data_IF_940705842428
#
_entry.id   IF_940705842428
#
_cell.length_a   1.000
_cell.length_b   1.000
_cell.length_c   1.000
_cell.angle_alpha   90.00
_cell.angle_beta   90.00
_cell.angle_gamma   90.00
#
_symmetry.space_group_name_H-M   'P 1'
#
loop_
_entity.id
_entity.type
_entity.pdbx_description
1 polymer ?
#
# COMPACT_ATOMS: atom_id res chain seq x y z
N UNK A 1 -32.89 11.64 45.47
CA UNK A 1 -32.09 10.30 44.44
C UNK A 1 -33.15 10.55 43.40
N UNK A 2 -32.47 11.29 42.40
CA UNK A 2 -33.65 11.46 41.14
C UNK A 2 -33.10 10.37 39.86
N UNK A 3 -34.59 9.77 40.01
CA UNK A 3 -34.54 9.07 38.79
C UNK A 3 -33.95 9.18 37.66
N UNK A 4 -33.04 8.77 36.89
CA UNK A 4 -32.45 8.81 35.25
C UNK A 4 -33.14 8.09 34.40
N UNK A 5 -34.61 8.56 34.18
CA UNK A 5 -35.25 8.09 33.17
C UNK A 5 -34.35 7.77 31.87
N UNK A 6 -34.18 6.59 31.42
CA UNK A 6 -33.52 6.77 30.00
C UNK A 6 -34.62 6.99 28.93
N UNK A 7 -33.99 8.27 28.22
CA UNK A 7 -34.72 9.05 27.32
C UNK A 7 -33.87 8.12 26.19
N UNK A 8 -34.56 8.42 25.03
CA UNK A 8 -33.52 7.82 23.77
C UNK A 8 -32.05 8.69 23.70
N UNK A 9 -30.87 8.11 23.26
CA UNK A 9 -29.64 8.32 23.09
C UNK A 9 -29.81 9.01 21.99
N UNK A 10 -29.69 10.67 22.88
CA UNK A 10 -29.03 11.89 21.70
C UNK A 10 -27.82 11.72 20.97
N UNK A 11 -28.03 12.39 19.87
CA UNK A 11 -26.21 12.73 19.28
C UNK A 11 -25.19 13.04 19.71
N UNK A 12 -25.85 14.23 20.30
CA UNK A 12 -25.07 15.46 21.59
C UNK A 12 -24.68 14.54 22.67
N UNK A 13 -25.40 13.75 23.33
CA UNK A 13 -24.66 12.68 24.28
C UNK A 13 -23.57 12.11 23.95
N UNK A 14 -23.74 11.37 22.70
CA UNK A 14 -22.94 9.82 22.56
C UNK A 14 -21.49 11.25 22.29
N UNK A 15 -21.60 12.40 21.83
CA UNK A 15 -20.82 13.01 21.15
C UNK A 15 -19.90 13.65 22.63
N UNK A 16 -20.05 13.84 23.99
CA UNK A 16 -19.68 14.03 24.35
C UNK A 16 -19.20 13.14 25.27
N UNK A 17 -19.26 11.62 25.22
CA UNK A 17 -18.54 10.52 25.65
C UNK A 17 -16.65 10.88 25.17
N UNK A 18 -16.08 10.59 26.01
CA UNK A 18 -14.57 10.35 25.51
C UNK A 18 -13.98 9.32 25.98
N UNK A 19 -14.13 8.37 26.32
CA UNK A 19 -14.33 7.06 27.00
C UNK A 19 -14.91 6.10 26.16
N UNK A 20 -13.72 5.44 25.28
CA UNK A 20 -14.01 4.58 23.81
C UNK A 20 -14.68 3.45 24.78
N UNK A 21 -14.45 2.59 26.12
CA UNK A 21 -14.83 1.17 26.71
C UNK A 21 -16.39 1.93 26.77
N UNK A 22 -16.27 3.13 27.46
CA UNK A 22 -17.79 3.81 27.46
C UNK A 22 -18.96 3.34 26.64
N UNK A 23 -18.08 4.08 24.93
CA UNK A 23 -18.94 3.42 24.12
C UNK A 23 -19.18 2.00 23.18
N UNK A 24 -18.53 1.31 23.84
CA UNK A 24 -18.46 -0.09 23.55
C UNK A 24 -18.96 -1.05 24.37
N UNK A 25 -19.19 -0.65 25.82
CA UNK A 25 -20.14 -0.95 26.87
C UNK A 25 -21.57 -0.89 26.46
N UNK A 26 -21.59 0.36 25.68
CA UNK A 26 -22.78 0.65 24.94
C UNK A 26 -23.82 -0.05 23.90
N UNK A 27 -22.45 -0.39 23.18
CA UNK A 27 -22.81 -0.91 21.83
C UNK A 27 -23.04 -2.29 22.31
N UNK A 28 -23.01 -2.87 23.48
CA UNK A 28 -23.12 -4.30 23.73
C UNK A 28 -24.48 -4.52 24.46
N UNK A 29 -25.16 -3.56 25.06
CA UNK A 29 -25.95 -3.71 25.67
C UNK A 29 -27.20 -2.86 24.75
N UNK A 30 -26.86 -1.89 23.62
CA UNK A 30 -28.02 -1.57 22.55
C UNK A 30 -28.72 -2.63 21.55
N UNK A 31 -29.87 -2.96 21.82
CA UNK A 31 -30.95 -3.58 20.95
C UNK A 31 -31.29 -2.72 19.92
N UNK A 32 -30.99 -1.55 20.01
CA UNK A 32 -31.82 -0.47 18.82
C UNK A 32 -31.07 -0.32 17.44
N UNK A 33 -31.49 -0.38 16.67
CA UNK A 33 -30.72 -0.13 15.38
C UNK A 33 -30.19 0.96 15.26
N UNK A 34 -30.89 2.24 15.26
CA UNK A 34 -30.51 3.60 15.28
C UNK A 34 -29.72 3.84 16.78
N UNK A 35 -29.45 3.43 17.87
CA UNK A 35 -28.75 3.51 19.02
C UNK A 35 -27.43 3.17 18.42
N UNK A 36 -27.43 1.55 17.75
CA UNK A 36 -26.19 0.71 17.31
C UNK A 36 -25.40 1.84 16.21
N UNK A 37 -26.21 2.33 15.36
CA UNK A 37 -25.75 3.08 14.02
C UNK A 37 -24.90 4.41 15.00
N UNK A 38 -25.82 5.18 16.12
CA UNK A 38 -25.23 6.12 16.50
C UNK A 38 -24.02 6.14 17.19
N UNK A 39 -24.14 5.03 17.76
CA UNK A 39 -22.59 4.05 19.19
C UNK A 39 -21.48 4.71 18.01
N UNK A 40 -21.71 3.78 16.96
CA UNK A 40 -20.62 3.63 16.12
C UNK A 40 -20.23 5.01 15.47
N UNK A 41 -21.55 5.43 15.16
CA UNK A 41 -20.63 7.24 14.66
C UNK A 41 -20.49 7.86 15.73
N UNK A 42 -20.22 7.99 17.26
CA UNK A 42 -19.31 8.64 17.81
C UNK A 42 -18.41 8.21 18.15
N UNK A 43 -18.40 6.16 18.33
CA UNK A 43 -16.56 5.79 18.88
C UNK A 43 -16.16 6.12 16.97
N UNK A 44 -16.19 6.15 16.01
CA UNK A 44 -15.71 6.50 14.99
C UNK A 44 -15.07 8.10 15.21
N UNK A 45 -16.12 8.98 15.37
CA UNK A 45 -15.55 10.17 15.43
C UNK A 45 -14.38 10.28 16.59
N UNK A 46 -14.88 9.73 17.51
CA UNK A 46 -13.48 9.80 19.09
C UNK A 46 -12.89 9.03 18.26
N UNK A 47 -12.52 8.13 17.91
CA UNK A 47 -10.95 7.86 17.68
C UNK A 47 -10.66 8.14 16.30
N UNK A 48 -11.04 8.51 15.44
CA UNK A 48 -10.83 9.78 14.41
C UNK A 48 -9.93 11.07 15.03
N UNK A 49 -10.60 11.41 16.53
CA UNK A 49 -10.05 12.85 16.88
C UNK A 49 -8.81 12.47 17.51
N UNK A 50 -8.82 11.53 17.97
CA UNK A 50 -7.56 10.86 18.51
C UNK A 50 -6.90 10.51 17.64
N UNK A 51 -6.70 9.96 16.61
CA UNK A 51 -5.50 9.92 15.71
C UNK A 51 -4.98 11.23 15.47
N UNK A 52 -6.30 12.11 14.62
CA UNK A 52 -5.69 13.54 14.25
C UNK A 52 -4.66 14.50 15.91
N UNK A 53 -5.38 14.04 17.04
CA UNK A 53 -4.55 14.73 18.02
C UNK A 53 -3.13 14.05 17.85
N UNK A 54 -2.72 12.62 17.76
CA UNK A 54 -1.46 11.89 17.91
C UNK A 54 -0.88 12.38 16.21
N UNK A 55 -1.53 12.54 15.36
CA UNK A 55 -0.72 13.14 13.93
C UNK A 55 -0.37 14.54 14.17
N UNK A 56 -1.16 15.28 14.98
CA UNK A 56 -1.49 16.66 15.11
C UNK A 56 0.27 16.88 16.45
N UNK A 57 -0.08 16.02 17.14
CA UNK A 57 1.44 16.10 17.95
C UNK A 57 2.57 16.15 17.36
N UNK A 58 2.72 14.62 16.36
CA UNK A 58 3.56 13.89 15.58
C UNK A 58 4.24 14.92 15.02
N UNK A 59 3.34 16.20 14.13
CA UNK A 59 3.91 17.33 13.29
C UNK A 59 3.97 18.50 14.09
N UNK A 60 3.52 18.78 15.10
CA UNK A 60 4.24 19.61 15.96
C UNK A 60 5.32 19.38 16.71
N UNK A 61 5.52 18.35 17.21
CA UNK A 61 7.42 17.17 17.47
C UNK A 61 8.40 18.03 16.32
N UNK A 62 7.95 17.07 15.24
CA UNK A 62 8.89 17.40 14.13
C UNK A 62 9.19 18.82 13.69
N UNK A 63 8.10 19.99 13.70
CA UNK A 63 8.54 21.43 13.79
C UNK A 63 8.94 21.73 14.53
N UNK A 64 8.83 21.05 15.82
CA UNK A 64 9.84 21.87 16.91
C UNK A 64 11.33 21.08 17.17
N UNK A 65 11.76 20.12 16.06
CA UNK A 65 13.02 19.44 15.94
C UNK A 65 13.73 20.58 14.64
N UNK A 66 12.67 20.49 13.76
CA UNK A 66 13.03 21.98 12.75
C UNK A 66 13.52 23.07 13.36
N UNK A 67 12.74 24.06 14.20
CA UNK A 67 12.98 24.98 15.06
C UNK A 67 14.66 24.68 16.31
N UNK A 68 14.38 23.55 16.49
CA UNK A 68 15.71 23.32 17.57
C UNK A 68 17.17 23.41 16.19
N UNK A 69 17.05 23.21 15.37
CA UNK A 69 18.34 23.12 14.29
C UNK A 69 19.16 24.14 14.76
N UNK A 70 20.62 23.48 15.32
CA UNK A 70 21.36 23.78 15.94
C UNK A 70 22.36 24.28 14.63
N UNK A 71 22.21 25.73 14.61
CA UNK A 71 23.12 26.15 13.57
C UNK A 71 24.51 26.28 14.23
N UNK A 72 25.63 25.28 13.20
CA UNK A 72 26.70 26.00 13.17
C UNK A 72 26.46 27.26 12.55
N UNK A 73 26.76 28.05 13.68
CA UNK A 73 26.39 29.67 12.65
C UNK A 73 27.85 30.30 12.14
N UNK A 74 27.98 31.09 11.56
CA UNK A 74 29.56 30.91 10.80
C UNK A 74 31.05 31.52 11.57
N UNK A 75 31.72 30.61 11.20
CA UNK A 75 33.22 31.30 12.05
C UNK A 75 33.74 32.29 11.57
N UNK A 76 33.91 34.08 11.49
CA UNK A 76 34.20 34.87 11.30
C UNK A 76 35.81 34.83 10.91
N UNK A 77 36.18 34.89 9.43
CA UNK A 77 37.90 35.20 9.35
C UNK A 77 38.79 34.73 9.70
N UNK A 78 39.81 34.65 8.76
CA UNK A 78 40.92 34.58 8.81
C UNK A 78 41.81 34.32 7.83
N UNK A 79 42.89 35.11 7.04
CA UNK A 79 42.67 35.20 5.25
C UNK A 79 43.86 34.32 5.18
N UNK A 80 43.45 34.21 3.28
CA UNK A 80 44.09 34.42 2.25
C UNK A 80 43.81 33.58 1.10
N UNK A 81 42.98 34.50 0.14
CA UNK A 81 43.27 35.01 -1.33
C UNK A 81 44.24 33.91 -1.91
N UNK A 82 42.75 33.32 -3.01
CA UNK A 82 43.45 34.12 -4.46
C UNK A 82 42.16 33.86 -5.40
N UNK A 83 41.83 35.08 -6.25
CA UNK A 83 41.23 35.40 -6.94
C UNK A 83 40.41 34.22 -7.42
N UNK A 84 38.92 34.44 -7.97
CA UNK A 84 37.79 33.91 -9.28
C UNK A 84 38.89 34.87 -10.42
N UNK A 85 38.56 33.84 -11.61
CA UNK A 85 37.59 34.32 -12.65
C UNK A 85 37.60 33.24 -13.95
N UNK A 86 35.79 33.21 -13.80
CA UNK A 86 35.09 32.96 -15.12
C UNK A 86 35.23 32.26 -16.02
N UNK A 87 34.92 31.38 -17.00
CA UNK A 87 34.15 31.37 -17.86
C UNK A 87 33.37 30.18 -18.49
N UNK A 88 32.13 29.82 -18.62
CA UNK A 88 31.47 29.37 -19.97
C UNK A 88 31.90 28.80 -20.98
N UNK A 89 31.30 27.41 -20.99
CA UNK A 89 30.66 26.62 -22.24
C UNK A 89 31.95 25.52 -23.03
N UNK A 90 30.50 24.57 -23.39
CA UNK A 90 31.24 23.29 -24.18
C UNK A 90 31.48 22.55 -24.19
N UNK A 91 30.53 20.78 -24.63
CA UNK A 91 30.91 19.57 -24.66
C UNK A 91 32.53 19.94 -25.35
N UNK A 92 33.17 18.48 -24.77
CA UNK A 92 34.48 17.97 -25.21
C UNK A 92 34.03 16.46 -25.67
N UNK A 93 34.22 15.73 -26.39
CA UNK A 93 34.42 14.64 -27.09
C UNK A 93 36.54 14.74 -26.71
N UNK A 94 36.30 13.28 -26.32
CA UNK A 94 38.12 13.50 -26.18
C UNK A 94 38.79 11.92 -27.24
N UNK A 95 39.57 12.26 -28.22
CA UNK A 95 40.23 11.52 -29.38
C UNK A 95 41.33 11.46 -28.63
N UNK A 96 42.29 10.32 -28.69
CA UNK A 96 42.91 9.23 -29.57
C UNK A 96 43.78 7.94 -28.69
N UNK A 97 44.66 7.22 -29.48
CA UNK A 97 44.53 6.81 -30.52
C UNK A 97 44.68 5.49 -31.81
N UNK A 98 44.78 4.90 -32.49
CA UNK A 98 44.98 3.90 -32.99
C UNK A 98 46.22 3.15 -32.47
N UNK A 99 46.94 1.69 -33.28
CA UNK A 99 47.49 0.83 -33.32
C UNK A 99 47.56 -0.14 -34.34
N UNK A 100 48.17 -0.46 -35.43
CA UNK A 100 47.79 -1.16 -36.26
C UNK A 100 48.65 -2.09 -36.13
N UNK A 101 48.30 -3.78 -36.59
CA UNK A 101 48.95 -4.64 -37.01
C UNK A 101 48.29 -6.17 -38.44
N UNK A 102 48.38 -5.57 -39.39
CA UNK A 102 48.18 -6.29 -40.94
C UNK A 102 48.20 -7.89 -40.66
N UNK A 103 47.15 -7.95 -41.80
CA UNK A 103 47.43 -9.25 -42.73
C UNK A 103 46.99 -10.68 -42.48
N UNK A 104 46.76 -12.04 -43.60
CA UNK A 104 46.76 -11.27 -44.76
C UNK A 104 45.17 -12.34 -44.95
N UNK A 105 44.60 -12.39 -46.07
CA UNK A 105 43.59 -13.34 -47.08
C UNK A 105 44.51 -14.17 -47.68
N UNK A 106 43.82 -15.35 -48.14
CA UNK A 106 44.05 -16.41 -49.05
C UNK A 106 42.44 -17.26 -49.61
N UNK A 107 42.57 -16.98 -50.70
CA UNK A 107 41.36 -17.67 -51.53
C UNK A 107 41.13 -18.74 -51.56
N UNK A 108 39.79 -19.58 -51.72
CA UNK A 108 39.59 -21.10 -51.71
C UNK A 108 37.66 -21.31 -52.18
N UNK A 109 37.85 -21.42 -52.87
CA UNK A 109 36.16 -22.29 -53.55
C UNK A 109 35.61 -23.23 -53.44
N UNK A 110 35.01 -23.62 -52.85
CA UNK A 110 33.92 -24.91 -53.55
C UNK A 110 32.99 -24.84 -53.03
N UNK A 111 31.89 -24.74 -54.09
CA UNK A 111 30.08 -24.99 -54.29
C UNK A 111 29.58 -25.91 -52.61
N UNK A 112 28.29 -25.74 -52.64
CA UNK A 112 27.01 -26.04 -52.31
C UNK A 112 26.50 -27.56 -52.24
N UNK A 113 25.48 -28.21 -51.88
CA UNK A 113 24.25 -27.45 -51.80
C UNK A 113 23.28 -27.37 -50.54
N UNK A 114 22.06 -26.85 -50.49
CA UNK A 114 20.81 -26.11 -49.79
C UNK A 114 20.18 -27.17 -49.58
N UNK A 115 20.11 -27.52 -47.98
CA UNK A 115 18.51 -28.25 -47.45
C UNK A 115 17.23 -27.46 -47.68
N UNK A 116 16.14 -27.59 -47.95
CA UNK A 116 15.27 -26.73 -47.81
C UNK A 116 14.71 -26.23 -46.31
N UNK A 117 14.35 -25.24 -46.27
CA UNK A 117 13.71 -24.64 -45.74
C UNK A 117 12.09 -24.97 -45.25
N UNK A 118 11.86 -25.13 -43.79
CA UNK A 118 10.98 -25.57 -43.52
C UNK A 118 10.69 -24.29 -42.55
N UNK A 119 10.05 -23.52 -43.40
CA UNK A 119 9.67 -22.48 -42.36
C UNK A 119 8.05 -22.98 -40.91
N UNK A 120 9.07 -22.80 -40.05
CA UNK A 120 7.58 -23.24 -38.99
C UNK A 120 7.83 -21.65 -38.88
N UNK A 121 6.15 -21.21 -39.11
CA UNK A 121 5.74 -20.25 -38.88
C UNK A 121 5.36 -20.13 -37.41
N UNK A 122 6.09 -19.35 -36.43
CA UNK A 122 5.08 -19.36 -35.23
C UNK A 122 3.55 -19.07 -35.61
N UNK A 123 3.15 -20.67 -34.88
CA UNK A 123 1.79 -19.87 -34.91
C UNK A 123 1.82 -19.20 -33.57
N UNK A 124 0.94 -17.94 -33.56
CA UNK A 124 0.77 -17.60 -31.94
C UNK A 124 -0.22 -18.11 -31.35
N UNK A 125 0.54 -19.26 -30.74
CA UNK A 125 -0.32 -19.62 -29.82
C UNK A 125 -1.40 -18.85 -28.66
N UNK A 126 -2.99 -19.50 -28.80
CA UNK A 126 -3.44 -18.76 -28.41
C UNK A 126 -3.52 -18.22 -27.05
N UNK A 127 -3.12 -16.71 -26.98
CA UNK A 127 -2.86 -16.46 -25.58
C UNK A 127 -3.54 -16.06 -24.74
N UNK A 128 -3.25 -17.02 -23.75
CA UNK A 128 -3.79 -16.90 -22.18
C UNK A 128 -3.05 -15.33 -21.82
N UNK A 129 -3.90 -14.81 -21.06
CA UNK A 129 -4.12 -13.50 -20.29
C UNK A 129 -2.26 -13.38 -20.16
N UNK A 130 -1.60 -12.31 -20.23
CA UNK A 130 -0.23 -11.79 -20.22
C UNK A 130 -0.07 -11.95 -18.62
N UNK A 131 1.26 -12.32 -18.04
CA UNK A 131 0.96 -12.51 -16.52
C UNK A 131 1.16 -10.64 -16.20
N UNK A 132 1.75 -10.45 -16.62
CA UNK A 132 1.53 -8.64 -16.62
C UNK A 132 0.03 -7.59 -16.35
N UNK A 133 -0.62 -8.41 -17.58
CA UNK A 133 -2.10 -8.23 -17.39
C UNK A 133 -2.60 -8.27 -16.35
N UNK A 134 -2.94 -9.04 -16.03
CA UNK A 134 -3.41 -9.96 -15.25
C UNK A 134 -2.66 -9.27 -13.74
N UNK A 135 -1.53 -8.95 -13.36
CA UNK A 135 -0.60 -8.27 -12.08
C UNK A 135 -1.50 -7.34 -12.59
N UNK A 136 -1.32 -6.42 -13.05
CA UNK A 136 -2.07 -5.11 -13.51
C UNK A 136 -3.43 -4.72 -13.01
N UNK A 137 -4.11 -5.67 -13.81
CA UNK A 137 -5.81 -5.93 -13.78
C UNK A 137 -5.84 -6.24 -12.00
N UNK A 138 -5.15 -6.91 -11.71
CA UNK A 138 -5.75 -6.79 -9.92
C UNK A 138 -4.97 -5.90 -9.10
N UNK A 139 -3.99 -5.10 -9.45
CA UNK A 139 -3.56 -3.79 -8.78
C UNK A 139 -4.75 -2.40 -9.00
N UNK A 140 -5.00 -2.51 -9.99
CA UNK A 140 -6.21 -1.88 -10.82
C UNK A 140 -7.43 -1.84 -9.86
N UNK A 141 -7.49 -3.36 -9.74
CA UNK A 141 -9.16 -3.64 -8.46
C UNK A 141 -8.78 -3.09 -7.49
N UNK A 142 -7.43 -3.28 -6.98
CA UNK A 142 -7.00 -3.25 -5.30
C UNK A 142 -7.62 -1.15 -5.43
N UNK A 143 -7.00 -0.87 -6.25
CA UNK A 143 -7.33 0.85 -6.41
C UNK A 143 -8.81 1.09 -6.32
N UNK A 144 -9.25 0.38 -7.10
CA UNK A 144 -10.52 0.58 -7.32
C UNK A 144 -11.33 0.55 -5.91
N UNK A 145 -11.41 -0.65 -5.36
CA UNK A 145 -11.74 -0.87 -3.85
C UNK A 145 -11.39 -0.06 -2.74
N UNK A 146 -10.28 0.36 -2.95
CA UNK A 146 -9.30 1.71 -1.55
C UNK A 146 -9.55 2.63 -2.08
N UNK A 147 -10.27 3.30 -2.71
CA UNK A 147 -10.34 4.63 -3.60
C UNK A 147 -11.08 5.58 -2.41
N UNK A 148 -11.82 5.12 -1.65
CA UNK A 148 -12.42 6.15 -0.30
C UNK A 148 -12.09 5.95 0.65
N UNK A 149 -10.90 5.75 0.91
CA UNK A 149 -10.52 5.00 2.51
C UNK A 149 -8.93 6.33 1.94
N UNK A 150 -9.16 6.93 3.48
CA UNK A 150 -8.41 7.75 4.22
C UNK A 150 -6.90 6.99 4.13
N UNK A 151 -5.71 7.57 3.81
CA UNK A 151 -4.39 6.87 4.23
C UNK A 151 -4.16 5.87 3.19
N UNK A 152 -4.30 5.17 2.50
CA UNK A 152 -4.26 4.25 1.17
C UNK A 152 -4.14 4.64 0.11
N UNK A 153 -2.78 4.36 -0.45
CA UNK A 153 -2.09 4.92 -1.71
C UNK A 153 -1.41 3.46 -2.78
N UNK A 154 -2.63 2.39 -3.24
CA UNK A 154 -2.02 1.16 -3.94
C UNK A 154 -1.21 1.80 -5.18
N UNK A 155 0.21 1.90 -4.78
CA UNK A 155 0.97 1.52 -5.82
C UNK A 155 1.40 0.58 -6.28
N UNK A 156 1.66 -0.49 -5.99
CA UNK A 156 2.39 -1.69 -6.31
C UNK A 156 2.02 -2.72 -5.24
N UNK A 157 2.37 -3.49 -4.72
CA UNK A 157 2.32 -5.01 -4.15
C UNK A 157 3.44 -5.24 -2.88
N UNK A 158 4.28 -4.03 -2.63
CA UNK A 158 5.25 -4.07 -1.42
C UNK A 158 4.87 -2.68 -0.80
N UNK A 159 6.03 -1.88 -0.98
CA UNK A 159 5.70 -0.94 -0.18
C UNK A 159 4.54 -0.09 0.26
N UNK A 160 3.59 0.35 -0.66
CA UNK A 160 2.20 0.12 -0.71
C UNK A 160 1.47 -0.39 0.97
N UNK A 161 1.72 -1.69 1.03
CA UNK A 161 1.35 -2.92 2.02
C UNK A 161 2.01 -3.14 3.30
N UNK A 162 3.04 -2.22 3.61
CA UNK A 162 3.85 -2.01 4.43
C UNK A 162 3.38 -1.92 5.95
N UNK A 163 2.33 -0.36 6.07
CA UNK A 163 1.69 -0.44 7.05
C UNK A 163 0.69 -1.27 7.36
N UNK A 164 0.27 -2.16 6.56
CA UNK A 164 -1.23 -2.78 6.59
C UNK A 164 -2.52 -2.18 6.80
N UNK A 165 -2.51 -0.80 6.48
CA UNK A 165 -3.92 -0.31 6.16
C UNK A 165 -3.87 -0.67 4.59
N UNK A 166 -3.39 -0.73 3.31
CA UNK A 166 -3.94 -1.63 2.09
C UNK A 166 -4.54 -2.87 2.31
N UNK A 167 -4.42 -3.57 3.44
CA UNK A 167 -5.05 -4.86 3.72
C UNK A 167 -6.27 -4.59 4.50
N UNK A 168 -6.38 -3.54 5.43
CA UNK A 168 -7.37 -3.35 6.37
C UNK A 168 -8.50 -2.73 5.52
N UNK A 169 -7.80 -1.68 4.33
CA UNK A 169 -9.17 -1.29 3.54
C UNK A 169 -9.66 -1.86 2.58
N UNK A 170 -9.00 -2.94 2.18
CA UNK A 170 -9.41 -3.96 0.88
C UNK A 170 -10.76 -4.75 1.85
N UNK A 171 -10.30 -5.55 2.68
CA UNK A 171 -10.67 -6.37 3.76
C UNK A 171 -12.17 -5.74 4.20
N UNK A 172 -12.12 -4.64 4.66
CA UNK A 172 -12.98 -3.65 5.09
C UNK A 172 -14.19 -3.01 4.21
N UNK A 173 -13.57 -3.42 2.76
CA UNK A 173 -14.83 -3.11 1.63
C UNK A 173 -15.59 -4.04 1.44
N UNK A 174 -15.25 -5.22 1.98
CA UNK A 174 -16.05 -6.41 1.74
C UNK A 174 -16.60 -6.82 2.96
N UNK A 175 -16.12 -6.75 4.15
CA UNK A 175 -16.63 -6.71 5.82
C UNK A 175 -16.54 -5.78 7.16
N UNK A 176 -17.14 -4.26 6.33
CA UNK A 176 -17.19 -3.66 7.22
C UNK A 176 -17.67 -3.46 8.44
N UNK A 177 -18.56 -4.47 8.69
CA UNK A 177 -18.46 -5.04 10.13
C UNK A 177 -17.73 -5.81 10.86
N UNK A 178 -16.72 -6.19 10.24
CA UNK A 178 -15.38 -7.03 11.06
C UNK A 178 -15.02 -5.71 11.81
N UNK A 179 -14.36 -5.05 11.52
CA UNK A 179 -13.91 -3.50 12.42
C UNK A 179 -14.09 -2.40 11.72
N UNK A 180 -13.55 -1.40 12.95
CA UNK A 180 -13.83 0.49 12.27
C UNK A 180 -12.79 0.99 11.97
N UNK A 181 -12.10 1.02 10.86
CA UNK A 181 -11.18 1.31 9.75
C UNK A 181 -10.50 2.67 10.03
N UNK A 182 -11.47 3.94 10.71
CA UNK A 182 -11.13 5.13 10.11
C UNK A 182 -10.23 5.07 12.07
N UNK A 183 -10.21 3.96 12.77
CA UNK A 183 -9.27 4.22 13.97
C UNK A 183 -8.26 3.48 13.86
N UNK A 184 -7.50 3.23 12.56
CA UNK A 184 -6.10 2.03 12.43
C UNK A 184 -4.91 3.44 12.53
N UNK A 185 -4.46 3.10 13.27
CA UNK A 185 -3.03 3.98 13.18
C UNK A 185 -2.11 3.11 12.25
N UNK A 186 -1.49 4.27 10.85
CA UNK A 186 -0.67 3.54 10.47
C UNK A 186 0.53 2.74 10.90
N UNK A 187 1.25 3.60 12.03
CA UNK A 187 2.72 3.36 12.88
C UNK A 187 2.23 2.05 13.86
N UNK A 188 0.75 1.71 14.04
CA UNK A 188 0.22 0.14 15.04
C UNK A 188 0.16 -0.61 13.45
N UNK A 189 1.52 -1.15 12.65
CA UNK A 189 1.78 -2.27 11.75
C UNK A 189 0.99 -3.51 12.34
N UNK A 190 1.62 -3.80 13.40
CA UNK A 190 1.14 -4.95 13.50
C UNK A 190 -0.26 -5.24 14.33
N UNK A 191 -1.08 -4.39 14.75
CA UNK A 191 -2.38 -4.63 15.06
C UNK A 191 -3.09 -4.52 13.82
N UNK A 192 -2.63 -3.91 12.85
CA UNK A 192 -3.34 -3.48 11.33
C UNK A 192 -3.74 -4.70 10.88
N UNK A 193 -2.00 -5.74 10.27
CA UNK A 193 -2.09 -6.80 9.67
C UNK A 193 -3.10 -8.03 10.58
N UNK A 194 -2.61 -7.90 11.81
CA UNK A 194 -3.81 -8.61 12.69
C UNK A 194 -5.31 -9.05 12.90
N UNK A 195 -5.22 -7.66 12.76
CA UNK A 195 -6.82 -6.87 12.21
C UNK A 195 -7.44 -7.59 11.13
N UNK A 196 -6.70 -7.24 9.80
CA UNK A 196 -6.96 -7.44 8.47
C UNK A 196 -6.80 -9.36 8.47
N UNK A 197 -5.92 -10.14 8.36
CA UNK A 197 -5.89 -11.00 8.47
C UNK A 197 -6.72 -11.67 9.19
N UNK A 198 -7.56 -11.75 10.57
CA UNK A 198 -8.04 -12.42 11.11
C UNK A 198 -9.26 -12.39 10.36
N UNK A 199 -9.90 -10.92 10.27
CA UNK A 199 -10.89 -10.49 9.36
C UNK A 199 -11.23 -11.36 7.92
N UNK A 200 -10.32 -11.29 7.35
CA UNK A 200 -10.18 -11.93 5.81
C UNK A 200 -10.20 -13.35 5.95
N UNK A 201 -9.82 -14.20 6.98
CA UNK A 201 -10.04 -15.88 7.61
C UNK A 201 -11.49 -15.86 8.20
N UNK A 202 -11.51 -15.35 8.67
CA UNK A 202 -13.11 -15.38 9.89
C UNK A 202 -14.33 -15.39 8.47
N UNK A 203 -14.07 -14.28 8.22
CA UNK A 203 -15.69 -13.71 7.52
C UNK A 203 -15.29 -14.11 6.13
N UNK A 204 -14.14 -13.75 5.31
CA UNK A 204 -13.66 -14.14 3.85
C UNK A 204 -13.35 -15.66 3.50
N UNK A 205 -13.00 -16.34 4.66
CA UNK A 205 -12.20 -18.12 4.63
C UNK A 205 -10.68 -17.96 3.75
N UNK A 206 -10.48 -16.72 3.66
CA UNK A 206 -8.61 -16.66 3.10
C UNK A 206 -8.20 -17.34 3.90
N UNK A 207 -7.02 -18.12 3.69
CA UNK A 207 -6.08 -18.47 4.25
C UNK A 207 -5.22 -17.80 4.84
N UNK A 208 -4.00 -17.51 6.06
CA UNK A 208 -3.47 -16.43 6.36
C UNK A 208 -2.18 -16.90 5.63
N UNK A 209 -1.88 -16.84 4.15
CA UNK A 209 -0.60 -17.14 3.30
C UNK A 209 0.44 -16.16 4.35
N UNK A 210 0.61 -15.52 4.61
CA UNK A 210 1.43 -14.18 5.16
C UNK A 210 1.89 -14.28 7.11
N UNK A 211 2.62 -14.56 7.13
CA UNK A 211 3.16 -14.40 8.42
C UNK A 211 3.25 -12.90 9.27
N UNK A 212 3.16 -12.29 10.21
CA UNK A 212 2.88 -10.92 10.52
C UNK A 212 4.30 -10.45 10.84
N UNK A 213 5.17 -11.40 11.94
CA UNK A 213 6.73 -11.10 12.43
C UNK A 213 7.32 -11.33 11.02
N UNK A 214 7.23 -12.04 9.97
CA UNK A 214 8.04 -11.33 8.52
C UNK A 214 7.73 -10.13 7.67
N UNK A 215 6.44 -10.12 8.29
CA UNK A 215 6.15 -8.64 7.42
C UNK A 215 6.40 -7.50 8.24
N UNK A 216 6.95 -7.62 9.65
CA UNK A 216 7.08 -6.52 10.35
C UNK A 216 8.87 -5.99 10.57
N UNK A 217 9.60 -7.60 10.70
CA UNK A 217 11.13 -7.77 10.40
C UNK A 217 11.49 -6.90 8.98
N UNK A 218 10.66 -6.32 7.81
CA UNK A 218 11.17 -6.29 6.77
C UNK A 218 10.28 -4.50 6.78
N UNK A 219 11.26 -3.67 6.12
CA UNK A 219 10.59 -2.45 5.68
C UNK A 219 9.50 -2.43 4.66
N UNK A 220 9.71 -3.76 3.39
CA UNK A 220 8.82 -3.28 2.14
C UNK A 220 8.83 -4.74 2.28
N UNK A 221 7.53 -5.28 2.42
CA UNK A 221 7.32 -6.93 1.97
C UNK A 221 7.60 -7.19 0.13
N UNK A 222 7.86 -8.55 0.47
CA UNK A 222 8.24 -9.45 -1.08
C UNK A 222 6.72 -9.01 -1.54
N UNK A 223 6.78 -8.67 -3.18
CA UNK A 223 5.56 -7.93 -3.60
C UNK A 223 4.87 -9.56 -4.19
N UNK A 224 5.97 -10.63 -4.00
CA UNK A 224 5.25 -11.99 -4.81
C UNK A 224 4.23 -12.47 -3.75
N UNK A 225 4.70 -12.36 -2.39
CA UNK A 225 3.74 -13.01 -1.44
C UNK A 225 2.48 -12.21 -0.80
N UNK A 226 2.76 -10.51 -1.26
CA UNK A 226 2.12 -10.01 -1.25
C UNK A 226 0.80 -10.14 -2.16
N UNK A 227 1.27 -9.91 -3.38
CA UNK A 227 0.68 -10.29 -4.64
C UNK A 227 -0.36 -11.83 -4.67
N UNK A 228 0.28 -12.95 -4.17
CA UNK A 228 -0.06 -14.24 -4.43
C UNK A 228 -0.82 -13.97 -2.95
N UNK A 229 -1.14 -13.37 -1.88
CA UNK A 229 -2.05 -13.10 -0.75
C UNK A 229 -3.24 -12.75 -1.23
N UNK A 230 -2.82 -11.32 -2.23
CA UNK A 230 -4.45 -10.69 -2.75
C UNK A 230 -4.84 -11.59 -3.80
N UNK A 231 -3.88 -12.43 -4.52
CA UNK A 231 -4.90 -13.04 -5.75
C UNK A 231 -5.87 -14.07 -5.14
N UNK A 232 -5.26 -15.01 -3.59
CA UNK A 232 -6.61 -15.57 -2.95
C UNK A 232 -7.21 -15.04 -2.53
N UNK A 233 -7.32 -14.14 -1.77
CA UNK A 233 -8.16 -13.03 -1.02
C UNK A 233 -9.26 -12.66 -2.28
N UNK A 234 -8.69 -12.48 -3.26
CA UNK A 234 -9.56 -11.90 -4.70
C UNK A 234 -10.56 -13.42 -4.32
N UNK A 235 -9.65 -14.75 -4.82
CA UNK A 235 -10.38 -15.79 -5.52
C UNK A 235 -11.27 -16.42 -4.20
N UNK A 236 -10.92 -15.93 -3.09
CA UNK A 236 -11.90 -16.56 -2.32
C UNK A 236 -13.47 -15.72 -1.81
N UNK A 237 -12.76 -13.98 -2.34
CA UNK A 237 -14.61 -13.06 -2.34
C UNK A 237 -15.40 -14.28 -3.78
N UNK A 238 -14.33 -14.04 -4.88
CA UNK A 238 -15.59 -14.74 -6.25
C UNK A 238 -16.07 -15.82 -5.82
N UNK A 239 -15.67 -17.24 -4.88
CA UNK A 239 -16.18 -18.23 -4.48
C UNK A 239 -17.29 -17.63 -3.36
N UNK A 240 -17.05 -16.97 -2.76
CA UNK A 240 -18.49 -16.32 -1.55
C UNK A 240 -19.55 -15.30 -3.01
N UNK A 241 -19.38 -15.26 -3.84
CA UNK A 241 -20.05 -14.42 -4.68
C UNK A 241 -20.01 -12.82 -4.58
N UNK A 242 -19.26 -12.49 -3.75
CA UNK A 242 -18.91 -11.17 -3.34
C UNK A 242 -18.12 -10.36 -4.02
N UNK A 243 -17.32 -10.83 -5.19
CA UNK A 243 -16.95 -10.46 -6.50
C UNK A 243 -17.52 -10.45 -7.73
N UNK A 244 -18.21 -10.36 -8.53
CA UNK A 244 -19.20 -10.65 -10.34
C UNK A 244 -17.75 -10.93 -11.28
N UNK A 245 -17.41 -11.92 -11.11
CA UNK A 245 -16.71 -12.40 -12.37
C UNK A 245 -17.75 -12.97 -13.60
N UNK A 246 -17.74 -12.09 -14.94
CA UNK A 246 -18.07 -12.42 -16.04
C UNK A 246 -18.05 -14.07 -16.33
N UNK A 247 -19.48 -14.58 -15.92
CA UNK A 247 -19.35 -15.83 -15.98
C UNK A 247 -19.37 -16.24 -17.96
N UNK A 248 -18.08 -17.19 -18.07
CA UNK A 248 -18.33 -17.83 -19.66
C UNK A 248 -19.40 -18.84 -19.72
N UNK A 249 -20.46 -17.96 -20.42
CA UNK A 249 -21.72 -18.90 -20.70
C UNK A 249 -20.49 -20.59 -20.90
N UNK A 250 -21.35 -21.66 -21.22
CA UNK A 250 -21.22 -22.76 -21.16
C UNK A 250 -21.49 -22.90 -23.12
#
# INVERSE_FOLDING_TARGET
MAAVTAGPLTEEQLANIQDEQVLNDMLDVATDFEERRMIRAAMRELLKKKREQRDRERAARQDNLRQQGVCPGPKPNGPSNVQQQTQKTVQVKSSYPAAASSLPKTSGSVARPPAAGVRVAKTSAIGGPNTKDVKQMLLDWCRAKTEPYEGVNIQNFSSSWADGLAFCALVHRFFPEGFEYCTLDPYDRKANFEKAFRTAETLGGCPRLLDIDDLLRMREPDWKCVYTYVQEFYRCLVEKGLVKTKKKNP
#
